data_IF_748775121743
#
_entry.id   IF_748775121743
#
_cell.length_a   1.000
_cell.length_b   1.000
_cell.length_c   1.000
_cell.angle_alpha   90.00
_cell.angle_beta   90.00
_cell.angle_gamma   90.00
#
_symmetry.space_group_name_H-M   'P 1'
#
loop_
_entity.id
_entity.type
_entity.pdbx_description
1 polymer ?
#
# COMPACT_ATOMS: atom_id res chain seq x y z
N UNK A 1 19.22 -10.85 -22.85
CA UNK A 1 18.56 -10.66 -22.06
C UNK A 1 16.82 -10.88 -22.00
N UNK A 2 15.94 -12.37 -22.11
CA UNK A 2 14.35 -11.87 -22.62
C UNK A 2 14.03 -11.30 -21.71
N UNK A 3 13.35 -10.00 -22.30
CA UNK A 3 11.98 -9.33 -21.52
C UNK A 3 11.35 -10.22 -20.98
N UNK A 4 10.80 -10.36 -19.91
CA UNK A 4 10.31 -10.73 -19.01
C UNK A 4 8.49 -10.51 -19.50
N UNK A 5 7.76 -11.92 -20.41
CA UNK A 5 6.63 -11.24 -21.17
C UNK A 5 5.47 -11.53 -19.85
N UNK A 6 5.90 -11.41 -18.19
CA UNK A 6 4.38 -11.60 -17.49
C UNK A 6 4.77 -9.71 -17.20
N UNK A 7 3.76 -9.37 -16.59
CA UNK A 7 3.54 -7.93 -16.66
C UNK A 7 3.58 -7.86 -14.91
N UNK A 8 3.63 -6.32 -14.46
CA UNK A 8 3.48 -6.15 -13.05
C UNK A 8 2.06 -6.42 -12.74
N UNK A 9 2.01 -6.83 -11.19
CA UNK A 9 0.45 -6.61 -10.68
C UNK A 9 -0.03 -5.36 -11.07
N UNK A 10 0.34 -4.54 -10.81
CA UNK A 10 -0.50 -3.10 -11.04
C UNK A 10 -0.44 -3.13 -12.77
N UNK A 11 0.57 -3.48 -13.80
CA UNK A 11 0.03 -3.48 -15.36
C UNK A 11 -0.97 -4.35 -15.40
N UNK A 12 -1.23 -5.27 -14.77
CA UNK A 12 -2.33 -6.17 -15.23
C UNK A 12 -3.22 -5.77 -14.51
N UNK A 13 -3.55 -5.51 -13.29
CA UNK A 13 -4.60 -4.19 -12.61
C UNK A 13 -5.52 -3.27 -13.99
N UNK A 14 -4.37 -2.77 -15.14
CA UNK A 14 -4.72 -1.54 -16.12
C UNK A 14 -3.76 -0.64 -15.22
N UNK A 15 -2.71 -0.31 -14.60
CA UNK A 15 -2.12 0.67 -14.01
C UNK A 15 -2.53 1.78 -13.57
N UNK A 16 -1.92 2.57 -13.00
CA UNK A 16 -2.45 3.73 -12.00
C UNK A 16 -3.83 4.16 -12.03
N UNK A 17 -4.57 4.29 -13.06
CA UNK A 17 -6.11 5.27 -13.00
C UNK A 17 -6.76 3.62 -12.91
N UNK A 18 -6.38 2.72 -12.26
CA UNK A 18 -7.74 1.32 -11.89
C UNK A 18 -7.46 1.65 -10.64
N UNK A 19 -5.83 2.14 -10.12
CA UNK A 19 -5.52 2.35 -8.48
C UNK A 19 -6.61 3.77 -7.72
N UNK A 20 -6.53 4.44 -9.20
CA UNK A 20 -7.30 5.85 -8.73
C UNK A 20 -8.88 5.78 -8.23
N UNK A 21 -9.82 5.00 -9.48
CA UNK A 21 -10.62 4.22 -9.46
C UNK A 21 -11.09 3.51 -8.34
N UNK A 22 -9.78 2.68 -7.60
CA UNK A 22 -10.04 1.73 -6.41
C UNK A 22 -10.03 2.98 -4.95
N UNK A 23 -9.26 3.42 -5.01
CA UNK A 23 -9.10 4.80 -4.09
C UNK A 23 -10.39 5.56 -4.36
N UNK A 24 -10.79 6.05 -5.17
CA UNK A 24 -12.15 7.49 -4.86
C UNK A 24 -12.91 6.09 -4.35
N UNK A 25 -13.84 5.37 -4.87
CA UNK A 25 -14.78 4.60 -4.49
C UNK A 25 -14.68 3.99 -3.16
N UNK A 26 -13.30 3.73 -2.75
CA UNK A 26 -13.04 3.40 -1.69
C UNK A 26 -13.17 4.38 -0.33
N UNK A 27 -12.31 5.39 -0.77
CA UNK A 27 -12.54 6.42 0.24
C UNK A 27 -14.05 7.31 0.37
N UNK A 28 -14.64 7.38 -0.98
CA UNK A 28 -16.49 7.59 -0.76
C UNK A 28 -16.93 6.73 0.14
N UNK A 29 -16.78 5.59 0.41
CA UNK A 29 -17.07 4.53 1.04
C UNK A 29 -16.51 4.76 2.93
N UNK A 30 -15.25 5.10 3.45
CA UNK A 30 -14.63 5.21 3.98
C UNK A 30 -15.29 6.53 4.89
N UNK A 31 -15.67 7.36 4.19
CA UNK A 31 -16.13 8.91 4.46
C UNK A 31 -17.88 8.56 4.87
N UNK A 32 -18.04 7.32 4.63
CA UNK A 32 -19.23 7.14 5.52
C UNK A 32 -19.97 6.09 6.54
N UNK A 33 -18.60 5.23 6.66
CA UNK A 33 -18.32 4.33 7.73
C UNK A 33 -18.51 4.54 9.20
N UNK A 34 -19.02 4.27 10.06
CA UNK A 34 -18.89 4.55 11.37
C UNK A 34 -17.38 4.25 12.42
N UNK A 35 -16.81 3.23 11.73
CA UNK A 35 -16.14 3.46 12.38
C UNK A 35 -14.61 3.96 12.20
N UNK A 36 -14.29 3.89 10.18
CA UNK A 36 -13.56 4.66 9.82
C UNK A 36 -13.36 6.09 9.39
N UNK A 37 -14.44 6.83 9.53
CA UNK A 37 -15.24 8.44 9.36
C UNK A 37 -14.58 9.35 10.26
N UNK A 38 -14.43 8.97 10.98
CA UNK A 38 -13.24 9.65 12.41
C UNK A 38 -12.11 9.69 12.39
N UNK A 39 -11.67 8.65 11.88
CA UNK A 39 -10.19 8.56 11.75
C UNK A 39 -9.49 9.98 9.91
N UNK A 40 -10.54 9.75 9.57
CA UNK A 40 -9.97 10.48 8.42
C UNK A 40 -11.17 12.09 8.02
N UNK A 41 -11.72 12.26 9.03
CA UNK A 41 -12.29 13.69 9.55
C UNK A 41 -11.37 14.47 8.42
N UNK A 42 -10.36 14.36 8.93
CA UNK A 42 -9.14 15.73 8.39
C UNK A 42 -8.93 15.32 7.30
N UNK A 43 -9.32 14.65 6.67
CA UNK A 43 -8.31 14.01 5.32
C UNK A 43 -8.28 14.84 4.05
N UNK A 44 -6.98 15.11 3.49
CA UNK A 44 -6.70 16.20 2.63
C UNK A 44 -8.12 15.14 1.27
N UNK A 45 -8.40 16.25 0.14
CA UNK A 45 -9.03 15.79 -0.82
C UNK A 45 -8.34 14.92 -1.63
N UNK A 46 -7.03 15.30 -1.73
CA UNK A 46 -6.03 14.31 -2.84
C UNK A 46 -5.26 13.31 -2.50
N UNK A 47 -6.30 12.91 -1.13
CA UNK A 47 -5.66 11.61 0.01
C UNK A 47 -5.81 10.36 -0.93
N UNK A 48 -7.08 10.74 -1.67
CA UNK A 48 -7.32 8.64 -3.12
C UNK A 48 -6.49 9.06 -3.67
N UNK A 49 -6.13 9.85 -4.30
CA UNK A 49 -4.53 10.42 -5.58
C UNK A 49 -3.65 9.83 -4.86
N UNK A 50 -3.04 10.14 -3.73
CA UNK A 50 -1.85 9.85 -2.99
C UNK A 50 -1.89 8.27 -2.83
N UNK A 51 -2.75 7.94 -2.15
CA UNK A 51 -2.76 6.63 -1.84
C UNK A 51 -2.64 5.54 -3.22
N UNK A 52 -3.32 5.56 -4.11
CA UNK A 52 -3.22 5.44 -5.52
C UNK A 52 -2.00 5.02 -6.64
N UNK A 53 -1.09 6.30 -6.16
CA UNK A 53 0.00 6.26 -6.49
C UNK A 53 1.21 5.70 -5.96
N UNK A 54 0.42 5.51 -4.55
CA UNK A 54 2.03 4.55 -3.67
C UNK A 54 1.27 3.16 -3.85
N UNK A 55 -0.21 2.65 -3.71
CA UNK A 55 -0.39 1.29 -4.07
C UNK A 55 0.09 0.74 -5.48
N UNK A 56 0.05 1.57 -6.58
CA UNK A 56 0.47 1.12 -8.28
C UNK A 56 1.70 0.71 -7.49
N UNK A 57 3.06 1.75 -7.33
CA UNK A 57 4.15 1.44 -7.57
C UNK A 57 4.47 0.65 -6.03
N UNK A 58 4.09 -0.17 -5.06
CA UNK A 58 4.10 -0.92 -4.55
C UNK A 58 4.11 -2.29 -5.24
N UNK A 59 3.06 -2.24 -5.93
CA UNK A 59 2.60 -3.20 -7.06
C UNK A 59 3.50 -3.63 -8.74
N UNK A 60 5.10 -2.69 -8.30
CA UNK A 60 5.63 -2.61 -9.65
C UNK A 60 5.39 -1.76 -11.08
N UNK A 61 4.43 -0.96 -10.64
CA UNK A 61 4.04 0.30 -11.85
C UNK A 61 3.47 1.51 -11.21
N UNK A 62 2.61 2.37 -12.99
CA UNK A 62 2.25 3.49 -12.03
C UNK A 62 3.75 5.05 -12.21
N UNK A 63 3.49 5.86 -11.93
CA UNK A 63 4.62 6.87 -12.35
C UNK A 63 4.85 6.88 -10.38
N UNK A 64 5.94 6.92 -10.29
CA UNK A 64 6.90 6.97 -9.01
C UNK A 64 5.69 8.18 -7.89
N UNK A 65 5.09 7.29 -6.73
CA UNK A 65 4.52 7.76 -5.68
C UNK A 65 5.99 9.14 -5.21
N UNK A 66 6.90 9.10 -5.11
CA UNK A 66 8.11 9.87 -4.94
C UNK A 66 7.77 11.30 -5.67
N UNK A 67 7.48 11.20 -6.84
CA UNK A 67 7.74 12.23 -8.17
C UNK A 67 8.78 12.77 -8.11
N UNK A 68 9.71 13.65 -7.74
CA UNK A 68 10.97 14.30 -8.41
C UNK A 68 11.65 14.24 -7.00
N UNK A 69 11.31 13.40 -6.01
CA UNK A 69 12.06 13.05 -4.69
C UNK A 69 12.34 12.01 -4.33
N UNK A 70 13.22 12.11 -3.86
CA UNK A 70 13.91 10.70 -3.34
C UNK A 70 12.62 9.71 -2.73
N UNK A 71 12.98 7.92 -2.74
CA UNK A 71 11.85 7.46 -2.38
C UNK A 71 11.89 7.17 -0.48
N UNK A 72 13.33 7.17 -0.48
CA UNK A 72 13.44 7.38 1.48
C UNK A 72 12.86 8.20 2.10
N UNK A 73 12.70 9.73 1.20
CA UNK A 73 12.11 11.26 1.53
C UNK A 73 10.49 10.60 1.59
N UNK A 74 10.16 9.97 0.46
CA UNK A 74 8.49 9.83 0.73
C UNK A 74 8.10 8.93 1.58
N UNK A 75 9.15 7.50 1.51
CA UNK A 75 8.59 6.86 2.52
C UNK A 75 8.37 7.15 4.09
N UNK A 76 9.46 8.28 3.80
CA UNK A 76 9.60 8.81 5.36
C UNK A 76 8.12 9.70 5.69
N UNK A 77 8.24 10.08 4.63
CA UNK A 77 6.50 11.22 4.81
C UNK A 77 5.32 10.25 5.37
N UNK A 78 4.90 9.68 4.35
CA UNK A 78 3.90 8.50 4.63
C UNK A 78 3.84 8.11 5.78
N UNK A 79 5.17 7.29 6.46
CA UNK A 79 4.61 6.59 7.98
C UNK A 79 4.67 7.57 9.11
N UNK A 80 5.57 9.13 8.56
CA UNK A 80 4.99 10.28 9.50
C UNK A 80 3.13 10.94 9.46
N UNK A 81 3.15 10.32 8.44
CA UNK A 81 1.33 10.72 8.55
C UNK A 81 0.62 9.15 9.16
N UNK A 82 1.05 8.82 9.40
CA UNK A 82 0.87 7.53 10.55
C UNK A 82 1.11 7.50 12.09
N UNK A 83 1.88 7.96 12.30
CA UNK A 83 2.64 7.98 13.41
C UNK A 83 1.49 8.67 14.57
N UNK A 84 1.37 8.16 15.74
CA UNK A 84 0.17 8.66 16.97
C UNK A 84 -0.90 8.47 16.60
N UNK A 85 -1.50 7.89 15.43
CA UNK A 85 -2.49 7.86 15.38
C UNK A 85 -3.49 6.29 16.10
N UNK A 86 -2.66 5.36 17.19
CA UNK A 86 -3.28 4.40 17.83
C UNK A 86 -4.21 4.12 17.46
N UNK A 87 -3.83 3.38 15.88
CA UNK A 87 -5.07 2.84 15.35
C UNK A 87 -5.70 1.07 15.73
N UNK A 88 -6.21 0.69 15.67
CA UNK A 88 -7.08 -0.39 16.12
C UNK A 88 -7.13 -1.74 15.33
N UNK A 89 -7.02 -2.71 15.48
CA UNK A 89 -7.23 -3.83 14.82
C UNK A 89 -8.78 -3.91 14.17
N UNK A 90 -9.84 -3.07 14.97
CA UNK A 90 -11.22 -3.42 14.28
C UNK A 90 -11.60 -2.27 13.20
N UNK A 91 -11.20 -1.04 13.32
CA UNK A 91 -10.53 -0.19 11.97
C UNK A 91 -9.43 -0.86 10.78
N UNK A 92 -8.60 -1.36 11.24
CA UNK A 92 -7.52 -2.43 10.69
C UNK A 92 -8.58 -3.35 9.39
N UNK A 93 -8.98 -3.78 10.38
CA UNK A 93 -9.77 -5.12 9.89
C UNK A 93 -10.81 -4.90 8.83
N UNK A 94 -11.95 -3.47 8.95
CA UNK A 94 -12.68 -2.16 8.63
C UNK A 94 -12.02 -2.04 7.18
N UNK A 95 -10.98 -1.31 7.50
CA UNK A 95 -10.27 -0.65 6.29
C UNK A 95 -9.80 -1.69 5.16
N UNK A 96 -9.46 -2.82 5.64
CA UNK A 96 -9.01 -3.93 4.67
C UNK A 96 -10.69 -4.37 3.93
N UNK A 97 -11.71 -4.90 4.38
CA UNK A 97 -12.93 -5.10 4.33
C UNK A 97 -13.35 -4.27 3.45
N UNK A 98 -13.49 -2.49 3.68
CA UNK A 98 -14.33 -1.71 2.51
C UNK A 98 -13.64 -1.78 1.07
N UNK A 99 -11.86 -1.98 1.32
CA UNK A 99 -10.64 -1.57 0.11
C UNK A 99 -11.03 -3.01 -0.64
N UNK A 100 -11.59 -4.02 -0.33
CA UNK A 100 -11.91 -5.34 -0.70
C UNK A 100 -13.02 -5.21 -1.51
N UNK A 101 -14.40 -5.00 -0.86
CA UNK A 101 -15.45 -4.67 -1.59
C UNK A 101 -15.35 -3.74 -2.50
N UNK A 102 -14.96 -2.45 -1.86
CA UNK A 102 -14.38 -1.83 -3.85
C UNK A 102 -13.28 -2.04 -4.85
N UNK A 103 -12.52 -2.76 -4.52
CA UNK A 103 -12.00 -3.60 -5.72
C UNK A 103 -12.89 -4.64 -6.93
N UNK A 104 -13.53 -5.36 -5.94
CA UNK A 104 -14.62 -5.89 -6.50
C UNK A 104 -15.84 -4.53 -7.87
N UNK A 105 -16.17 -3.96 -6.91
CA UNK A 105 -16.90 -2.77 -7.24
C UNK A 105 -16.38 -1.79 -8.62
N UNK A 106 -15.12 -2.07 -8.57
CA UNK A 106 -14.53 -0.70 -9.73
C UNK A 106 -14.12 -1.82 -10.62
N UNK A 107 -14.24 -3.73 -10.44
CA UNK A 107 -13.61 -4.61 -11.51
C UNK A 107 -12.38 -4.79 -11.73
N UNK A 108 -11.63 -4.85 -10.39
CA UNK A 108 -9.99 -5.25 -10.63
C UNK A 108 -9.99 -6.42 -10.62
N UNK A 109 -9.06 -7.24 -11.16
CA UNK A 109 -8.97 -8.60 -12.10
C UNK A 109 -9.36 -9.37 -10.27
N UNK A 110 -9.96 -10.29 -10.59
CA UNK A 110 -10.52 -11.38 -9.36
C UNK A 110 -10.06 -12.91 -10.11
N UNK A 111 -8.76 -12.97 -10.42
CA UNK A 111 -8.40 -14.30 -10.67
C UNK A 111 -7.38 -14.60 -9.81
N UNK A 112 -7.66 -15.65 -9.21
CA UNK A 112 -6.72 -16.44 -8.06
C UNK A 112 -5.23 -15.28 -7.96
N UNK A 113 -4.13 -15.24 -9.06
CA UNK A 113 -3.11 -14.66 -8.94
C UNK A 113 -3.01 -13.58 -8.68
N UNK A 114 -3.63 -12.75 -9.39
CA UNK A 114 -3.99 -11.10 -9.02
C UNK A 114 -4.84 -11.22 -7.56
N UNK A 115 -5.36 -11.73 -7.07
CA UNK A 115 -6.40 -11.44 -5.56
C UNK A 115 -5.05 -11.96 -4.69
N UNK A 116 -4.03 -13.07 -4.81
CA UNK A 116 -3.28 -13.42 -3.63
C UNK A 116 -2.45 -12.39 -3.78
N UNK A 117 -1.98 -11.94 -4.79
CA UNK A 117 -0.88 -11.01 -4.53
C UNK A 117 -1.19 -9.57 -3.94
N UNK A 118 -2.75 -9.58 -4.36
CA UNK A 118 -3.34 -7.80 -3.97
C UNK A 118 -3.40 -8.34 -2.44
N UNK A 119 -4.46 -9.59 -1.61
CA UNK A 119 -4.54 -9.71 -0.53
C UNK A 119 -3.14 -10.15 0.28
N UNK A 120 -2.25 -10.50 0.02
CA UNK A 120 -0.75 -10.48 0.61
C UNK A 120 -0.02 -8.88 0.89
N UNK A 121 -0.12 -8.26 0.01
CA UNK A 121 0.18 -7.06 0.08
C UNK A 121 -0.78 -5.89 0.86
N UNK A 122 -1.97 -6.40 0.61
CA UNK A 122 -2.86 -5.32 2.01
C UNK A 122 -2.95 -5.66 3.27
N UNK A 123 -2.86 -6.98 3.54
CA UNK A 123 -2.51 -7.58 4.76
C UNK A 123 -1.35 -7.29 5.22
N UNK A 124 -0.14 -7.50 4.64
CA UNK A 124 1.25 -6.83 4.91
C UNK A 124 1.07 -5.42 5.69
N UNK A 125 1.11 -4.51 4.40
CA UNK A 125 0.79 -3.14 4.76
C UNK A 125 0.04 -2.64 6.08
N UNK A 126 -1.12 -3.21 5.94
CA UNK A 126 -2.08 -2.94 6.97
C UNK A 126 -1.83 -3.05 8.74
N UNK A 127 -1.24 -3.97 8.45
CA UNK A 127 -0.31 -4.30 10.13
C UNK A 127 0.78 -3.62 9.99
N UNK A 128 1.74 -3.00 9.09
CA UNK A 128 2.71 -2.00 9.07
C UNK A 128 2.05 -1.03 9.55
N UNK A 129 0.51 -0.60 8.99
CA UNK A 129 0.34 0.86 9.36
C UNK A 129 -0.35 0.82 10.85
N UNK A 130 -0.82 -0.18 11.12
CA UNK A 130 -1.31 -0.28 12.86
C UNK A 130 0.02 -0.36 13.80
N UNK A 131 1.08 -0.69 13.31
CA UNK A 131 2.15 -0.85 14.05
C UNK A 131 3.09 0.47 14.62
N UNK A 132 3.06 1.16 12.89
CA UNK A 132 3.65 2.88 12.89
C UNK A 132 2.43 3.41 14.00
N UNK A 133 1.63 3.09 13.85
CA UNK A 133 0.85 4.49 14.61
C UNK A 133 0.94 4.12 15.78
N UNK A 134 1.05 3.36 16.60
CA UNK A 134 1.86 3.18 17.86
C UNK A 134 3.00 3.71 18.42
N UNK A 135 3.45 4.25 17.26
CA UNK A 135 5.07 4.83 17.33
C UNK A 135 5.04 6.32 17.41
N UNK A 136 6.02 7.70 18.07
CA UNK A 136 6.05 8.72 18.62
C UNK A 136 7.35 9.05 17.45
N UNK A 137 8.33 7.97 16.95
CA UNK A 137 9.29 8.85 16.36
C UNK A 137 9.17 7.76 14.92
N UNK A 138 9.69 8.09 13.65
CA UNK A 138 9.69 7.45 12.89
C UNK A 138 10.93 6.67 12.56
N UNK A 139 10.26 5.26 12.38
CA UNK A 139 11.12 4.28 11.99
C UNK A 139 12.04 4.13 10.76
N UNK A 140 11.84 4.70 9.97
CA UNK A 140 12.33 5.07 8.45
C UNK A 140 13.68 5.19 8.61
N UNK A 141 14.61 3.93 8.47
CA UNK A 141 16.12 4.38 8.01
C UNK A 141 17.05 5.01 6.59
N UNK A 142 18.06 5.69 7.27
CA UNK A 142 18.73 5.84 5.87
C UNK A 142 18.54 5.23 4.03
N UNK A 143 18.55 3.88 4.26
CA UNK A 143 18.24 3.02 3.61
C UNK A 143 17.25 2.05 3.09
N UNK A 144 15.71 2.57 3.63
CA UNK A 144 14.84 1.92 3.24
C UNK A 144 14.61 2.81 2.17
N UNK A 145 13.15 1.68 1.24
CA UNK A 145 12.76 2.27 0.13
C UNK A 145 11.36 2.12 0.25
N UNK A 146 10.44 2.80 -0.37
CA UNK A 146 9.00 1.99 -0.71
C UNK A 146 8.76 0.28 -1.11
N UNK A 147 8.55 -0.62 0.04
CA UNK A 147 8.16 -2.03 -0.72
C UNK A 147 7.47 -2.06 -2.18
N UNK A 148 8.39 -3.34 -2.34
CA UNK A 148 7.73 -3.91 -3.98
C UNK A 148 7.18 -5.29 -3.81
N UNK A 149 5.84 -5.57 -4.59
CA UNK A 149 5.15 -6.21 -4.31
C UNK A 149 4.74 -7.41 -5.23
N UNK A 150 5.89 -8.05 -5.85
CA UNK A 150 4.96 -8.59 -7.06
C UNK A 150 4.24 -9.91 -7.10
N UNK A 151 4.27 -11.08 -7.98
CA UNK A 151 2.71 -12.08 -8.15
C UNK A 151 2.98 -12.95 -6.49
N UNK A 152 3.96 -12.78 -5.78
CA UNK A 152 4.13 -13.82 -4.56
C UNK A 152 5.13 -13.46 -3.46
N UNK A 153 4.95 -12.45 -2.94
CA UNK A 153 6.01 -11.49 -1.92
C UNK A 153 5.50 -11.69 -0.57
N UNK A 154 5.78 -12.81 -0.01
CA UNK A 154 5.69 -13.03 1.83
C UNK A 154 7.36 -12.68 1.75
N UNK A 155 7.48 -11.69 1.91
CA UNK A 155 9.30 -11.18 2.94
C UNK A 155 8.90 -10.68 4.71
N UNK A 156 9.11 -11.61 5.20
CA UNK A 156 9.48 -11.00 6.31
C UNK A 156 8.53 -10.12 7.75
N UNK A 157 8.91 -9.82 8.83
CA UNK A 157 9.49 -10.15 9.31
C UNK A 157 9.12 -11.42 10.31
N UNK A 158 10.15 -12.46 10.55
CA UNK A 158 10.29 -13.82 11.68
C UNK A 158 11.22 -13.54 12.69
N UNK A 159 12.00 -12.10 12.69
CA UNK A 159 12.75 -11.92 13.79
C UNK A 159 12.40 -9.67 13.83
N UNK A 160 12.11 -9.24 15.18
CA UNK A 160 12.23 -7.96 14.84
C UNK A 160 13.86 -7.11 15.32
N UNK A 161 14.62 -7.31 14.53
CA UNK A 161 15.84 -6.36 15.02
C UNK A 161 16.44 -5.91 13.79
N UNK A 162 15.82 -4.68 13.70
CA UNK A 162 16.69 -3.57 13.12
C UNK A 162 15.17 -2.87 11.64
N UNK A 163 15.74 -2.11 10.83
CA UNK A 163 14.49 -1.50 10.04
C UNK A 163 13.99 -2.48 9.62
N UNK A 164 12.26 -2.05 9.83
CA UNK A 164 10.97 -2.78 8.87
C UNK A 164 10.89 -2.98 7.51
N UNK A 165 11.88 -2.04 6.77
CA UNK A 165 11.81 -2.16 5.36
C UNK A 165 13.19 -2.36 4.23
N UNK A 166 14.16 -2.13 5.27
CA UNK A 166 15.60 -3.40 5.00
C UNK A 166 15.50 -4.39 4.21
N UNK A 167 15.18 -4.51 3.12
CA UNK A 167 15.18 -5.62 1.92
C UNK A 167 15.82 -5.65 1.20
N UNK A 168 16.81 -6.25 0.66
CA UNK A 168 17.15 -6.42 -0.81
C UNK A 168 16.29 -6.39 -1.82
N UNK A 169 16.61 -5.01 -2.46
CA UNK A 169 15.25 -5.08 -3.62
C UNK A 169 15.60 -6.64 -4.71
N UNK A 170 14.74 -7.36 -4.84
CA UNK A 170 15.50 -8.58 -5.92
C UNK A 170 14.60 -8.08 -6.71
N UNK A 171 15.37 -7.54 -7.55
CA UNK A 171 15.43 -7.65 -9.09
C UNK A 171 15.19 -8.62 -10.07
N UNK A 172 14.60 -9.84 -9.39
CA UNK A 172 14.46 -10.89 -9.96
C UNK A 172 12.73 -11.58 -9.52
N UNK A 173 12.07 -10.21 -8.35
CA UNK A 173 10.87 -10.42 -8.28
C UNK A 173 9.56 -9.07 -8.72
N UNK A 174 10.30 -8.35 -9.70
CA UNK A 174 9.85 -7.89 -10.99
C UNK A 174 9.52 -8.09 -11.99
N UNK A 175 9.46 -9.01 -12.43
CA UNK A 175 9.27 -9.09 -14.40
C UNK A 175 10.00 -7.90 -14.79
#
# INVERSE_FOLDING_TARGET
MSESTIPSPADYAGGLESFEKLTTAFYEKVGKDAILAPIFEEMDHEHPKHVAAFMAQCFGGGTPYSGDRSENEALREMVGKHLGRHLTERQRRRWVELLFDSADEVGLPNDPEFRSAFAAKIEWGSRIAVMNSQMDENPVGPDDHIPRFGWGSVRGPWESVGSICNFELDEEIIP
#
